data_IF_439498980996
#
_entry.id   IF_439498980996
#
_cell.length_a   1.000
_cell.length_b   1.000
_cell.length_c   1.000
_cell.angle_alpha   90.00
_cell.angle_beta   90.00
_cell.angle_gamma   90.00
#
_symmetry.space_group_name_H-M   'P 1'
#
loop_
_entity.id
_entity.type
_entity.pdbx_description
1 polymer ?
#
# COMPACT_ATOMS: atom_id res chain seq x y z
N UNK A 1 12.67 -31.66 -15.99
CA UNK A 1 11.81 -31.44 -15.30
C UNK A 1 11.67 -30.25 -14.84
N UNK A 2 12.60 -30.39 -13.32
CA UNK A 2 12.70 -28.71 -12.35
C UNK A 2 12.40 -27.73 -13.24
N UNK A 3 13.42 -27.16 -14.19
CA UNK A 3 14.08 -26.17 -15.07
C UNK A 3 13.08 -26.02 -16.15
N UNK A 4 12.72 -27.06 -16.90
CA UNK A 4 12.05 -26.50 -17.89
C UNK A 4 10.14 -25.96 -16.94
N UNK A 5 9.36 -26.73 -15.93
CA UNK A 5 8.50 -26.52 -14.95
C UNK A 5 8.59 -25.16 -14.86
N UNK A 6 9.78 -24.59 -14.66
CA UNK A 6 10.11 -23.34 -13.73
C UNK A 6 10.03 -22.31 -15.14
N UNK A 7 10.94 -22.51 -16.20
CA UNK A 7 10.17 -21.64 -16.98
C UNK A 7 9.04 -21.69 -17.91
N UNK A 8 8.04 -22.79 -17.99
CA UNK A 8 7.06 -22.96 -18.43
C UNK A 8 6.52 -21.69 -17.94
N UNK A 9 6.21 -21.78 -16.96
CA UNK A 9 5.29 -21.04 -15.73
C UNK A 9 5.85 -19.84 -15.38
N UNK A 10 7.14 -19.61 -15.74
CA UNK A 10 7.38 -18.02 -15.79
C UNK A 10 6.85 -17.11 -16.68
N UNK A 11 7.23 -17.84 -17.97
CA UNK A 11 6.31 -17.55 -19.04
C UNK A 11 5.10 -16.97 -19.38
N UNK A 12 4.50 -18.62 -19.04
CA UNK A 12 3.13 -18.36 -18.73
C UNK A 12 2.51 -16.92 -18.18
N UNK A 13 2.72 -16.71 -16.87
CA UNK A 13 2.14 -15.55 -16.02
C UNK A 13 3.03 -14.74 -16.59
N UNK A 14 4.11 -14.21 -17.30
CA UNK A 14 4.79 -12.83 -18.25
C UNK A 14 3.66 -12.75 -19.20
N UNK A 15 2.90 -13.95 -19.77
CA UNK A 15 2.35 -13.40 -20.95
C UNK A 15 1.16 -13.64 -20.85
N UNK A 16 0.34 -13.45 -19.63
CA UNK A 16 -0.62 -12.92 -19.41
C UNK A 16 -2.12 -14.19 -19.29
N UNK A 17 -1.49 -14.96 -19.39
CA UNK A 17 -2.19 -16.31 -19.20
C UNK A 17 -2.75 -16.87 -18.22
N UNK A 18 -4.10 -16.79 -17.81
CA UNK A 18 -4.93 -16.90 -15.97
C UNK A 18 -4.46 -18.21 -15.80
N UNK A 19 -3.56 -18.70 -14.93
CA UNK A 19 -3.58 -19.82 -14.02
C UNK A 19 -2.86 -20.03 -12.96
N UNK A 20 -3.16 -21.08 -11.82
CA UNK A 20 -2.95 -21.10 -10.39
C UNK A 20 -1.55 -21.69 -10.28
N UNK A 21 -0.77 -20.54 -9.69
CA UNK A 21 0.34 -20.37 -9.27
C UNK A 21 0.94 -22.30 -8.60
N UNK A 22 -0.22 -22.33 -7.67
CA UNK A 22 0.04 -23.21 -6.36
C UNK A 22 0.53 -24.74 -7.00
N UNK A 23 -0.26 -25.23 -8.20
CA UNK A 23 0.27 -26.72 -8.85
C UNK A 23 1.81 -26.59 -9.13
N UNK A 24 2.27 -25.44 -10.05
CA UNK A 24 3.25 -25.38 -10.53
C UNK A 24 4.31 -25.34 -8.93
N UNK A 25 4.23 -24.70 -8.34
CA UNK A 25 5.11 -24.67 -7.09
C UNK A 25 5.26 -26.02 -6.36
N UNK A 26 4.26 -26.55 -6.16
CA UNK A 26 4.16 -27.78 -5.69
C UNK A 26 5.17 -28.92 -6.54
N UNK A 27 4.77 -29.15 -7.93
CA UNK A 27 5.89 -29.99 -8.62
C UNK A 27 7.30 -29.31 -8.84
N UNK A 28 7.18 -27.85 -8.99
CA UNK A 28 9.04 -27.70 -8.65
C UNK A 28 9.73 -27.95 -7.48
N UNK A 29 8.68 -28.16 -6.43
CA UNK A 29 9.27 -28.19 -4.93
C UNK A 29 9.62 -30.10 -4.68
N UNK A 30 8.62 -30.81 -5.68
CA UNK A 30 8.22 -31.93 -5.63
C UNK A 30 9.96 -32.30 -6.24
N UNK A 31 10.03 -31.84 -7.76
CA UNK A 31 11.31 -32.14 -8.44
C UNK A 31 12.56 -31.64 -7.77
N UNK A 32 12.87 -30.85 -6.96
CA UNK A 32 13.96 -29.83 -6.36
C UNK A 32 14.26 -30.94 -4.99
N UNK A 33 13.13 -31.32 -4.23
CA UNK A 33 13.01 -32.31 -2.92
C UNK A 33 13.83 -33.70 -3.47
N UNK A 34 13.33 -33.85 -4.69
CA UNK A 34 13.60 -35.51 -5.30
C UNK A 34 15.37 -34.95 -5.80
N UNK A 35 15.50 -34.10 -5.97
CA UNK A 35 17.11 -33.75 -6.99
C UNK A 35 18.40 -33.89 -5.56
N UNK A 36 17.46 -32.91 -4.61
CA UNK A 36 18.37 -33.31 -3.00
C UNK A 36 18.36 -34.38 -2.64
N UNK A 37 17.13 -34.90 -2.44
CA UNK A 37 17.34 -37.06 -1.95
C UNK A 37 18.47 -37.52 -3.24
N UNK A 38 17.88 -37.12 -4.11
CA UNK A 38 19.04 -38.47 -4.58
C UNK A 38 21.05 -37.83 -4.66
N UNK A 39 21.37 -36.58 -4.37
CA UNK A 39 22.42 -36.25 -3.84
C UNK A 39 22.84 -36.78 -2.84
N UNK A 40 21.62 -36.59 -1.76
CA UNK A 40 22.32 -37.38 -0.37
C UNK A 40 22.08 -38.59 -0.20
N UNK A 41 21.43 -39.97 -1.17
CA UNK A 41 21.62 -40.95 -1.40
C UNK A 41 22.84 -41.10 -2.02
N UNK A 42 23.39 -40.41 -3.17
CA UNK A 42 24.70 -40.84 -3.69
C UNK A 42 26.12 -40.54 -2.68
N UNK A 43 25.93 -39.62 -1.58
CA UNK A 43 26.39 -39.52 -0.43
C UNK A 43 26.69 -40.80 0.44
N UNK A 44 25.38 -41.68 0.33
CA UNK A 44 25.32 -42.62 1.79
C UNK A 44 24.82 -41.44 2.60
N UNK A 45 23.97 -40.78 2.55
CA UNK A 45 23.46 -40.07 3.96
C UNK A 45 22.09 -39.95 3.58
N UNK A 46 20.86 -40.00 5.04
CA UNK A 46 19.93 -40.23 4.37
C UNK A 46 19.25 -40.78 3.88
N UNK A 47 19.37 -42.73 2.93
CA UNK A 47 18.59 -43.02 2.44
C UNK A 47 16.74 -43.51 2.79
N UNK A 48 16.75 -43.97 3.60
CA UNK A 48 15.63 -43.81 4.33
C UNK A 48 14.35 -42.88 4.46
N UNK A 49 15.19 -41.49 4.12
CA UNK A 49 14.48 -40.22 4.56
C UNK A 49 14.03 -39.55 3.00
N UNK A 50 14.01 -40.25 1.40
CA UNK A 50 13.94 -39.98 0.50
C UNK A 50 12.78 -38.75 0.31
N UNK A 51 11.29 -40.08 0.99
CA UNK A 51 10.02 -39.26 0.71
C UNK A 51 9.76 -38.02 1.63
N UNK A 52 10.64 -38.10 2.81
CA UNK A 52 10.69 -36.49 3.45
C UNK A 52 11.19 -35.42 2.98
N UNK A 53 12.12 -35.62 2.18
CA UNK A 53 13.48 -34.36 1.58
C UNK A 53 12.03 -33.99 -0.09
N UNK A 54 11.55 -35.04 -0.34
CA UNK A 54 10.57 -34.60 -1.34
C UNK A 54 9.62 -33.92 -0.77
N UNK A 55 8.46 -34.25 0.40
CA UNK A 55 7.21 -33.36 0.90
C UNK A 55 7.85 -32.44 1.46
N UNK A 56 9.27 -32.24 2.09
CA UNK A 56 9.57 -31.02 2.70
C UNK A 56 9.89 -30.12 1.56
N UNK A 57 10.67 -30.72 0.59
CA UNK A 57 10.58 -29.71 -0.58
C UNK A 57 9.26 -29.21 -1.34
N UNK A 58 8.50 -29.96 -1.78
CA UNK A 58 6.81 -29.46 -1.70
C UNK A 58 6.64 -28.26 -0.66
N UNK A 59 6.62 -28.77 0.71
CA UNK A 59 6.21 -27.65 1.06
C UNK A 59 6.66 -26.18 1.74
N UNK A 60 8.26 -26.26 1.22
CA UNK A 60 9.22 -25.39 1.32
C UNK A 60 9.03 -24.61 -0.18
N UNK A 61 8.58 -24.95 -0.91
CA UNK A 61 8.47 -24.43 -2.26
C UNK A 61 7.52 -23.59 -2.28
N UNK A 62 5.87 -24.16 -2.05
CA UNK A 62 4.57 -24.09 -2.29
C UNK A 62 4.65 -22.56 -1.12
N UNK A 63 5.03 -23.38 0.18
CA UNK A 63 4.94 -21.89 1.30
C UNK A 63 5.64 -21.45 1.10
N UNK A 64 6.51 -20.61 0.48
CA UNK A 64 7.30 -19.56 0.58
C UNK A 64 6.78 -18.70 -1.05
N UNK A 65 6.04 -19.64 -1.88
CA UNK A 65 5.07 -18.93 -2.79
C UNK A 65 4.18 -18.29 -2.39
N UNK A 66 3.37 -18.84 -1.51
CA UNK A 66 2.07 -18.48 -1.05
C UNK A 66 2.13 -17.25 0.14
N UNK A 67 2.91 -17.80 0.71
CA UNK A 67 3.38 -16.73 1.98
C UNK A 67 2.21 -17.51 3.42
N UNK A 68 2.12 -18.53 3.02
CA UNK A 68 1.16 -19.40 4.11
C UNK A 68 1.90 -20.56 5.07
N UNK A 69 3.14 -20.20 5.50
CA UNK A 69 3.88 -22.05 5.77
C UNK A 69 3.10 -22.30 6.80
N UNK A 70 2.17 -22.07 7.89
CA UNK A 70 1.49 -23.11 8.87
C UNK A 70 0.43 -23.59 7.99
N UNK A 71 -0.44 -22.97 7.26
CA UNK A 71 -1.06 -23.48 5.40
C UNK A 71 -0.70 -25.23 5.54
N UNK A 72 0.54 -24.90 4.89
CA UNK A 72 1.07 -25.78 4.25
C UNK A 72 1.58 -26.73 5.32
N UNK A 73 2.43 -26.74 6.20
CA UNK A 73 2.31 -27.97 7.35
C UNK A 73 1.03 -28.52 7.92
N UNK A 74 0.05 -28.11 7.49
CA UNK A 74 -1.33 -28.53 8.34
C UNK A 74 -1.92 -29.90 6.81
N UNK A 75 -1.48 -28.93 5.15
CA UNK A 75 -1.99 -29.54 4.21
C UNK A 75 -0.89 -31.15 4.50
N UNK A 76 0.67 -31.04 4.73
CA UNK A 76 1.21 -32.17 4.71
C UNK A 76 0.42 -33.31 5.60
N UNK A 77 0.42 -32.74 6.75
CA UNK A 77 -0.03 -33.19 8.24
C UNK A 77 -1.41 -33.99 7.41
N UNK A 78 -2.13 -33.48 7.11
CA UNK A 78 -3.56 -33.98 6.27
C UNK A 78 -3.44 -35.38 5.29
N UNK A 79 -2.56 -34.68 4.29
CA UNK A 79 -2.73 -35.85 3.09
C UNK A 79 -1.76 -36.58 3.46
N UNK A 80 -0.48 -36.77 4.31
CA UNK A 80 0.35 -37.82 4.62
C UNK A 80 -0.45 -38.65 6.29
N UNK A 81 -1.22 -38.04 6.24
CA UNK A 81 -1.30 -38.80 8.32
C UNK A 81 -0.11 -38.99 8.73
N UNK A 82 0.99 -37.93 8.49
CA UNK A 82 2.55 -38.30 9.39
C UNK A 82 3.08 -36.91 10.36
N UNK A 83 2.84 -36.99 11.72
CA UNK A 83 3.54 -36.30 12.06
C UNK A 83 5.53 -36.01 11.79
N UNK A 84 5.89 -37.54 11.14
CA UNK A 84 7.23 -36.96 11.03
C UNK A 84 7.63 -36.41 9.28
N UNK A 85 6.72 -36.30 8.54
CA UNK A 85 6.60 -35.66 7.21
C UNK A 85 6.21 -34.31 7.57
N UNK A 86 5.48 -33.83 8.40
CA UNK A 86 5.06 -32.17 8.86
C UNK A 86 6.23 -31.57 9.61
N UNK A 87 6.88 -32.34 10.35
CA UNK A 87 8.06 -31.81 10.93
C UNK A 87 8.94 -31.62 9.89
N UNK A 88 9.65 -32.70 9.12
CA UNK A 88 10.71 -32.44 8.40
C UNK A 88 9.78 -31.22 7.22
N UNK A 89 8.62 -30.93 6.96
CA UNK A 89 8.11 -30.09 6.02
C UNK A 89 8.81 -28.67 6.85
N UNK A 90 8.12 -28.53 8.59
CA UNK A 90 8.24 -27.15 9.03
C UNK A 90 10.12 -26.83 8.60
N UNK A 91 10.97 -27.73 9.12
CA UNK A 91 12.08 -27.43 8.59
C UNK A 91 12.37 -27.02 7.19
N UNK A 92 12.14 -27.57 6.59
CA UNK A 92 11.90 -27.28 5.10
C UNK A 92 11.38 -25.44 4.44
N UNK A 93 10.73 -25.61 5.21
CA UNK A 93 9.15 -24.28 5.53
C UNK A 93 10.13 -22.84 5.81
N UNK A 94 10.53 -23.36 7.54
CA UNK A 94 11.36 -22.54 8.17
C UNK A 94 12.64 -21.48 7.25
N UNK A 95 13.79 -22.52 6.67
CA UNK A 95 14.63 -21.90 6.06
C UNK A 95 13.86 -21.29 4.60
N UNK A 96 12.97 -22.11 3.72
CA UNK A 96 13.10 -21.17 2.63
C UNK A 96 12.07 -20.07 2.86
N UNK A 97 11.13 -20.04 3.58
CA UNK A 97 10.38 -18.32 4.01
C UNK A 97 11.34 -17.68 4.44
N UNK A 98 12.07 -18.09 5.71
CA UNK A 98 13.06 -16.69 6.11
C UNK A 98 13.93 -16.72 4.95
N UNK A 99 14.55 -17.27 4.00
CA UNK A 99 15.22 -16.56 3.24
C UNK A 99 14.61 -16.23 2.04
N UNK A 100 13.17 -15.73 1.61
CA UNK A 100 12.33 -15.38 0.87
C UNK A 100 12.14 -13.58 1.52
N UNK A 101 11.81 -13.64 2.76
CA UNK A 101 11.70 -12.70 3.86
C UNK A 101 13.48 -11.93 3.80
N UNK A 102 14.10 -12.28 4.21
CA UNK A 102 15.15 -11.77 3.81
C UNK A 102 15.53 -11.19 2.30
N UNK A 103 15.21 -11.93 1.60
CA UNK A 103 15.86 -11.67 0.11
C UNK A 103 14.99 -10.81 -0.87
N UNK A 104 13.68 -11.59 -0.53
CA UNK A 104 12.92 -10.13 -1.36
C UNK A 104 11.47 -9.54 -0.43
N UNK A 105 11.76 -10.01 1.07
CA UNK A 105 10.65 -9.35 1.41
C UNK A 105 9.07 -9.58 1.87
N UNK A 106 8.57 -10.26 0.91
CA UNK A 106 8.14 -10.52 1.21
C UNK A 106 7.34 -12.20 0.35
N UNK A 107 6.53 -12.53 0.09
CA UNK A 107 5.93 -13.57 -0.96
C UNK A 107 5.23 -13.27 -1.96
N UNK A 108 5.33 -14.27 -3.34
CA UNK A 108 5.00 -13.80 -4.76
C UNK A 108 3.53 -13.23 -4.57
N UNK A 109 2.01 -13.61 -3.53
CA UNK A 109 1.01 -13.14 -3.82
C UNK A 109 1.11 -11.47 -2.91
N UNK A 110 2.12 -11.03 -2.01
CA UNK A 110 1.92 -10.01 -1.28
C UNK A 110 2.59 -9.06 -2.57
N UNK A 111 3.47 -9.57 -3.02
CA UNK A 111 4.35 -9.09 -4.30
C UNK A 111 3.11 -8.26 -5.53
N UNK A 112 2.25 -9.28 -5.36
CA UNK A 112 1.28 -8.82 -6.59
C UNK A 112 0.15 -8.10 -6.26
N UNK A 113 -0.41 -8.10 -4.68
CA UNK A 113 -1.06 -7.15 -4.38
C UNK A 113 -0.51 -5.99 -4.28
N UNK A 114 0.95 -5.74 -3.97
CA UNK A 114 1.69 -4.63 -3.74
C UNK A 114 1.52 -3.63 -5.01
N UNK A 115 2.13 -4.49 -6.04
CA UNK A 115 1.60 -4.19 -7.64
C UNK A 115 0.41 -3.44 -7.85
N UNK A 116 -0.53 -3.88 -7.59
CA UNK A 116 -2.04 -3.45 -7.58
C UNK A 116 -2.31 -2.29 -6.81
N UNK A 117 -1.38 -1.67 -5.88
CA UNK A 117 -1.76 -0.86 -4.69
C UNK A 117 -2.42 -1.20 -3.59
N UNK A 118 -2.47 -2.27 -3.67
CA UNK A 118 -2.68 -3.01 -2.16
C UNK A 118 -1.53 -3.43 -1.14
N UNK A 119 -1.59 -2.64 -0.37
CA UNK A 119 0.00 -2.73 0.92
C UNK A 119 -1.44 -4.05 2.18
N UNK A 120 -0.81 -4.76 1.97
CA UNK A 120 -1.66 -6.00 3.15
C UNK A 120 -0.47 -6.05 4.36
N UNK A 121 0.34 -5.14 4.52
CA UNK A 121 1.33 -4.93 5.86
C UNK A 121 0.68 -4.66 7.04
N UNK A 122 -0.24 -3.51 7.08
CA UNK A 122 -0.79 -2.72 7.21
C UNK A 122 -2.09 -3.52 7.86
N UNK A 123 -2.30 -4.40 7.42
CA UNK A 123 -3.13 -5.56 8.35
C UNK A 123 -4.76 -4.99 7.71
N UNK A 124 -6.25 -5.19 8.03
CA UNK A 124 -7.21 -4.93 7.54
C UNK A 124 -7.27 -3.27 7.50
N UNK A 125 -6.99 -2.81 8.88
CA UNK A 125 -7.19 -1.43 8.84
C UNK A 125 -6.04 -0.80 7.41
N UNK A 126 -4.88 -0.98 6.89
CA UNK A 126 -4.50 -0.74 5.64
C UNK A 126 -5.27 -0.73 4.58
N UNK A 127 -6.22 -1.48 4.22
CA UNK A 127 -7.51 -1.95 3.75
C UNK A 127 -7.83 -1.12 3.50
N UNK A 128 -8.74 -0.74 4.67
CA UNK A 128 -9.89 0.36 4.58
C UNK A 128 -9.32 1.23 4.60
N UNK A 129 -8.12 1.97 5.20
CA UNK A 129 -8.20 2.87 4.55
C UNK A 129 -7.19 3.56 3.01
N UNK A 130 -6.76 2.47 2.07
CA UNK A 130 -6.79 2.38 0.73
C UNK A 130 -8.05 2.53 0.14
N UNK A 131 -8.94 2.15 0.42
CA UNK A 131 -9.99 2.07 -0.11
C UNK A 131 -10.96 3.29 0.30
N UNK A 132 -10.88 3.67 1.57
CA UNK A 132 -11.41 5.13 1.72
C UNK A 132 -11.18 6.27 1.08
N UNK A 133 -12.49 6.75 0.34
CA UNK A 133 -12.13 8.10 -0.43
C UNK A 133 -12.13 8.99 0.74
N UNK A 134 -11.05 9.98 0.59
CA UNK A 134 -11.21 11.07 1.59
C UNK A 134 -11.92 12.58 0.86
N UNK A 135 -12.88 12.10 0.09
CA UNK A 135 -13.57 13.27 0.00
C UNK A 135 -14.76 13.26 1.12
N UNK A 136 -15.20 11.89 1.78
CA UNK A 136 -16.23 11.48 2.47
C UNK A 136 -15.65 12.47 3.72
N UNK A 137 -15.15 13.19 4.02
CA UNK A 137 -14.43 13.68 5.39
C UNK A 137 -13.55 15.27 5.25
N UNK A 138 -13.80 15.26 3.88
CA UNK A 138 -13.95 16.91 3.46
C UNK A 138 -14.71 17.66 3.29
N UNK A 139 -14.79 19.34 3.95
CA UNK A 139 -15.11 20.20 3.53
C UNK A 139 -15.22 20.64 2.11
N UNK A 140 -16.66 20.68 1.67
CA UNK A 140 -16.82 21.00 0.30
C UNK A 140 -17.71 22.56 0.61
N UNK A 141 -17.50 23.42 1.69
CA UNK A 141 -17.48 24.80 1.89
C UNK A 141 -16.10 25.10 2.19
N UNK A 142 -15.68 25.79 1.09
CA UNK A 142 -14.32 26.40 1.45
C UNK A 142 -14.59 27.90 1.12
N UNK A 143 -13.41 29.05 1.51
CA UNK A 143 -12.97 30.00 0.88
C UNK A 143 -12.29 30.42 -0.23
N UNK A 144 -12.36 30.89 -1.42
CA UNK A 144 -11.61 31.12 -2.66
C UNK A 144 -11.44 32.63 -2.84
N UNK A 145 -10.32 33.03 -3.14
CA UNK A 145 -10.12 34.21 -3.55
C UNK A 145 -9.13 34.49 -5.00
N UNK A 146 -9.49 35.37 -5.88
CA UNK A 146 -8.31 35.19 -7.17
C UNK A 146 -7.58 35.92 -7.17
N UNK A 147 -6.58 35.72 -7.49
CA UNK A 147 -4.87 35.90 -7.46
C UNK A 147 -4.95 37.61 -8.68
N UNK A 148 -5.97 38.06 -9.02
CA UNK A 148 -6.19 39.63 -9.20
C UNK A 148 -6.76 40.09 -8.11
N UNK A 149 -6.84 39.76 -6.70
CA UNK A 149 -7.50 40.50 -6.06
C UNK A 149 -6.20 41.05 -5.46
N UNK A 150 -6.13 42.06 -4.18
CA UNK A 150 -5.50 42.75 -3.57
C UNK A 150 -4.70 41.96 -2.46
N UNK A 151 -4.12 42.70 -1.64
CA UNK A 151 -3.84 41.82 -0.50
C UNK A 151 -4.20 42.38 0.96
N UNK A 152 -5.15 43.49 0.41
CA UNK A 152 -5.89 44.12 2.17
C UNK A 152 -6.96 43.00 1.54
N UNK A 153 -8.04 42.98 0.05
CA UNK A 153 -8.85 42.10 0.28
C UNK A 153 -8.98 40.70 0.97
N UNK A 154 -7.47 40.14 0.59
CA UNK A 154 -6.99 38.96 1.43
C UNK A 154 -7.52 38.76 2.79
N UNK A 155 -6.54 40.06 3.62
CA UNK A 155 -6.76 40.18 4.65
C UNK A 155 -7.88 40.07 5.41
N UNK A 156 -8.64 40.84 4.62
CA UNK A 156 -10.22 41.19 5.51
C UNK A 156 -11.19 40.08 5.30
N UNK A 157 -10.93 39.16 3.94
CA UNK A 157 -11.63 38.00 3.85
C UNK A 157 -11.60 36.69 4.85
N UNK A 158 -9.92 36.28 5.51
CA UNK A 158 -9.65 36.07 6.61
C UNK A 158 -10.04 36.60 7.42
N UNK A 159 -9.92 37.12 7.71
CA UNK A 159 -10.92 38.37 9.65
C UNK A 159 -11.94 37.78 9.47
N UNK A 160 -12.47 37.87 8.20
CA UNK A 160 -14.63 37.21 8.12
C UNK A 160 -14.94 36.19 7.95
N UNK A 161 -13.82 35.49 7.85
CA UNK A 161 -13.93 33.83 7.59
C UNK A 161 -13.31 32.83 9.09
N UNK A 162 -12.40 33.74 10.21
CA UNK A 162 -11.54 33.30 10.88
C UNK A 162 -11.17 31.91 10.36
N UNK A 163 -10.03 32.32 9.17
CA UNK A 163 -9.15 31.70 8.66
C UNK A 163 -7.90 32.41 8.48
N UNK A 164 -6.27 31.79 8.54
CA UNK A 164 -5.41 31.98 8.31
C UNK A 164 -4.81 31.80 7.29
N UNK A 165 -5.53 30.95 6.33
CA UNK A 165 -5.64 30.42 4.73
C UNK A 165 -6.35 30.50 4.02
N UNK A 166 -6.26 30.95 2.58
CA UNK A 166 -7.00 30.82 1.79
C UNK A 166 -6.23 29.82 0.12
N UNK A 167 -7.07 29.76 -0.37
CA UNK A 167 -7.17 28.82 -1.77
C UNK A 167 -6.66 29.95 -2.61
N UNK A 168 -6.45 30.05 -3.53
CA UNK A 168 -6.13 31.03 -4.96
C UNK A 168 -6.75 30.28 -6.14
N UNK A 169 -7.62 31.38 -6.81
CA UNK A 169 -8.32 30.99 -7.78
C UNK A 169 -8.04 31.85 -9.01
N UNK A 170 -7.48 31.48 -10.03
CA UNK A 170 -7.32 32.23 -11.58
C UNK A 170 -8.70 32.93 -11.73
N UNK A 171 -8.55 33.77 -12.52
CA UNK A 171 -9.88 34.48 -13.45
C UNK A 171 -11.10 33.35 -14.21
N UNK A 172 -10.62 32.01 -14.34
CA UNK A 172 -11.66 31.01 -14.89
C UNK A 172 -12.19 29.88 -13.59
N UNK A 173 -11.35 30.17 -12.50
CA UNK A 173 -11.24 29.54 -11.54
C UNK A 173 -10.90 28.08 -11.35
N UNK A 174 -9.66 28.39 -12.15
CA UNK A 174 -8.56 27.46 -11.53
C UNK A 174 -7.81 27.41 -10.47
N UNK A 175 -7.28 26.42 -9.73
CA UNK A 175 -6.21 26.33 -8.85
C UNK A 175 -5.18 27.27 -9.24
N UNK A 176 -4.93 27.65 -8.36
CA UNK A 176 -3.34 28.67 -8.52
C UNK A 176 -2.41 28.37 -7.37
N UNK A 177 -2.67 28.28 -6.21
CA UNK A 177 -1.69 27.93 -5.14
C UNK A 177 -2.76 28.33 -3.69
N UNK A 178 -1.92 28.46 -3.04
CA UNK A 178 -2.56 28.91 -1.56
C UNK A 178 -1.73 30.31 -1.05
N UNK A 179 -2.41 30.96 0.58
CA UNK A 179 -2.04 32.19 0.38
C UNK A 179 -2.48 31.68 2.16
N UNK A 180 -0.75 32.28 2.85
CA UNK A 180 -1.18 32.26 4.43
C UNK A 180 -1.09 34.09 5.11
N UNK A 181 -1.54 34.00 6.12
CA UNK A 181 -1.67 35.64 6.64
C UNK A 181 -0.49 36.03 7.22
N UNK A 182 0.54 35.28 7.01
CA UNK A 182 2.36 35.86 7.40
C UNK A 182 2.72 36.66 6.32
N UNK A 183 2.59 35.90 5.11
CA UNK A 183 2.75 36.35 3.74
C UNK A 183 1.95 37.85 3.61
N UNK A 184 1.21 38.09 3.88
CA UNK A 184 0.63 39.10 4.03
C UNK A 184 0.89 40.63 4.42
N UNK A 185 2.16 39.97 5.49
CA UNK A 185 2.30 41.20 6.36
C UNK A 185 3.29 42.50 6.04
N UNK A 186 4.15 41.52 4.93
CA UNK A 186 5.27 42.18 4.26
C UNK A 186 4.74 43.02 3.12
N UNK A 187 3.47 43.09 2.58
CA UNK A 187 2.98 43.59 1.04
C UNK A 187 2.22 43.75 0.73
N UNK A 188 1.75 44.79 1.87
CA UNK A 188 0.63 45.99 1.69
C UNK A 188 0.00 47.02 1.23
N UNK A 189 -0.77 46.74 -0.24
CA UNK A 189 -0.82 47.65 -1.51
C UNK A 189 -0.50 46.82 -2.58
N UNK A 190 0.14 45.66 -2.49
CA UNK A 190 0.29 44.80 -3.42
C UNK A 190 -1.24 43.84 -4.19
N UNK A 191 -0.70 43.41 -5.65
CA UNK A 191 -1.82 42.54 -5.88
C UNK A 191 -1.20 41.19 -5.64
N UNK A 192 -2.28 40.10 -5.14
CA UNK A 192 -1.59 38.61 -4.56
C UNK A 192 -0.90 38.03 -5.60
N UNK A 193 -0.53 38.09 -6.97
CA UNK A 193 0.15 37.49 -8.31
C UNK A 193 1.18 38.53 -7.90
N UNK A 194 1.35 39.18 -6.91
CA UNK A 194 3.26 39.85 -7.38
C UNK A 194 3.81 39.01 -6.44
N UNK A 195 4.38 37.45 -5.92
CA UNK A 195 4.87 36.62 -5.15
C UNK A 195 4.49 36.41 -3.85
N UNK A 196 3.13 36.62 -3.62
CA UNK A 196 2.25 36.16 -2.36
C UNK A 196 1.56 34.86 -2.06
N UNK A 197 1.52 34.41 -3.61
CA UNK A 197 0.84 33.22 -3.55
C UNK A 197 2.17 31.60 -3.80
N UNK A 198 2.01 30.99 -2.60
CA UNK A 198 2.42 29.93 -2.72
C UNK A 198 2.12 29.03 -3.86
N UNK A 199 2.16 28.75 -4.82
CA UNK A 199 2.39 27.84 -5.95
C UNK A 199 2.98 26.35 -5.94
N UNK A 200 3.97 26.45 -4.94
CA UNK A 200 4.36 24.83 -4.69
C UNK A 200 3.34 24.49 -3.35
N UNK A 201 2.33 24.40 -2.92
CA UNK A 201 1.71 24.39 -1.79
C UNK A 201 1.29 22.87 -1.86
N UNK A 202 1.20 21.67 -0.66
CA UNK A 202 0.64 20.85 -0.64
C UNK A 202 -0.59 20.82 -1.14
N UNK A 203 -1.12 19.99 -1.94
CA UNK A 203 -2.62 19.15 -2.49
C UNK A 203 -2.88 17.89 -2.22
N UNK A 204 -4.06 17.60 -1.57
CA UNK A 204 -4.64 15.95 -1.98
C UNK A 204 -5.26 15.85 -3.31
N UNK A 205 -5.17 15.07 -4.40
CA UNK A 205 -5.90 14.68 -4.98
C UNK A 205 -7.09 14.39 -4.90
N UNK A 206 -8.31 14.47 -5.74
CA UNK A 206 -9.30 14.50 -5.59
C UNK A 206 -10.13 12.92 -5.42
N UNK A 207 -9.78 12.13 -5.98
CA UNK A 207 -9.23 10.40 -5.99
C UNK A 207 -8.46 9.97 -5.33
N UNK A 208 -7.89 10.43 -4.14
CA UNK A 208 -6.40 9.82 -3.39
C UNK A 208 -7.64 9.44 -2.34
N UNK A 209 -6.96 8.06 -1.76
CA UNK A 209 -7.49 7.14 -0.88
C UNK A 209 -7.17 8.34 0.97
N UNK A 210 -7.60 7.83 1.85
CA UNK A 210 -7.82 8.14 2.83
C UNK A 210 -6.11 7.74 3.37
N UNK A 211 -5.46 6.89 2.88
CA UNK A 211 -3.86 6.05 3.25
C UNK A 211 -2.87 7.62 2.49
N UNK A 212 -3.28 7.78 1.52
CA UNK A 212 -2.39 8.81 0.81
C UNK A 212 -2.14 9.95 1.58
N UNK A 213 -3.64 10.82 1.73
CA UNK A 213 -3.82 11.58 2.53
C UNK A 213 -3.51 11.97 3.54
N UNK A 214 -2.97 10.61 4.17
CA UNK A 214 -2.23 10.48 5.84
C UNK A 214 -0.72 10.96 5.60
N UNK A 215 -0.64 10.34 4.83
CA UNK A 215 0.84 10.41 3.84
C UNK A 215 1.31 11.92 3.80
N UNK A 216 0.49 12.44 2.97
CA UNK A 216 0.84 13.97 2.65
C UNK A 216 0.58 14.82 3.88
N UNK A 217 -0.45 14.40 4.73
CA UNK A 217 -0.21 15.44 5.86
C UNK A 217 0.56 15.36 7.23
N UNK A 218 1.44 14.10 7.26
CA UNK A 218 2.47 13.82 7.53
C UNK A 218 3.65 14.81 7.90
N UNK A 219 3.81 15.57 6.64
CA UNK A 219 4.70 16.24 6.44
C UNK A 219 4.12 18.33 5.89
N UNK A 220 3.18 18.06 6.33
CA UNK A 220 2.30 19.02 6.15
C UNK A 220 2.43 19.89 7.49
N UNK A 221 2.59 21.42 6.78
CA UNK A 221 2.74 22.44 7.84
C UNK A 221 1.25 23.55 7.22
N UNK A 222 0.84 23.94 8.00
CA UNK A 222 -0.53 25.00 7.51
C UNK A 222 -1.94 24.44 8.20
N UNK A 223 -3.04 25.14 7.65
CA UNK A 223 -4.45 24.80 8.17
C UNK A 223 -5.29 23.82 7.61
N UNK A 224 -5.04 24.56 6.29
CA UNK A 224 -5.73 23.74 5.52
C UNK A 224 -5.24 23.14 4.40
N UNK A 225 -5.52 21.92 3.71
CA UNK A 225 -4.67 21.26 2.79
C UNK A 225 -5.74 20.91 1.37
N UNK A 226 -5.60 21.53 0.58
CA UNK A 226 -6.78 21.89 -0.64
C UNK A 226 -6.95 20.19 -1.23
N UNK A 227 -7.93 20.08 -1.49
CA UNK A 227 -8.27 19.11 -2.36
C UNK A 227 -8.37 19.86 -4.16
N UNK A 228 -8.10 18.98 -4.88
CA UNK A 228 -7.74 19.26 -6.45
C UNK A 228 -8.25 18.56 -7.13
N UNK A 229 -9.08 18.51 -8.25
CA UNK A 229 -9.61 17.65 -9.00
C UNK A 229 -8.73 18.43 -10.24
N UNK A 230 -7.28 17.17 -10.24
CA UNK A 230 -6.22 16.98 -11.32
C UNK A 230 -6.49 17.36 -13.10
N UNK A 231 -7.76 16.94 -13.53
CA UNK A 231 -8.20 16.87 -15.09
C UNK A 231 -8.54 18.23 -15.32
N UNK A 232 -9.30 18.83 -14.30
CA UNK A 232 -9.89 20.32 -14.59
C UNK A 232 -9.05 21.20 -13.74
N UNK A 233 -7.89 21.14 -12.62
CA UNK A 233 -7.15 21.67 -12.06
C UNK A 233 -8.12 22.90 -11.15
N UNK A 234 -9.35 22.27 -10.35
CA UNK A 234 -10.00 23.24 -9.60
C UNK A 234 -9.65 22.37 -8.29
N UNK A 235 -9.88 23.09 -7.32
CA UNK A 235 -10.04 22.93 -6.27
C UNK A 235 -11.79 22.53 -6.05
N UNK A 236 -11.96 21.34 -4.92
CA UNK A 236 -13.31 20.92 -4.86
C UNK A 236 -13.90 20.76 -3.88
N UNK A 237 -12.53 20.95 -2.59
CA UNK A 237 -13.02 21.05 -1.40
C UNK A 237 -11.36 21.22 -0.39
N UNK A 238 -11.56 21.39 0.75
CA UNK A 238 -10.52 21.08 1.99
C UNK A 238 -10.37 20.32 3.06
N UNK A 239 -9.54 20.03 3.65
CA UNK A 239 -9.69 19.73 4.48
C UNK A 239 -8.37 19.89 5.78
N UNK A 240 -8.62 18.88 6.53
CA UNK A 240 -7.41 19.62 7.85
C UNK A 240 -6.83 18.70 8.31
N UNK A 241 -5.32 18.57 9.09
CA UNK A 241 -5.20 17.41 9.57
C UNK A 241 -5.53 16.72 10.59
N UNK A 242 -6.50 17.49 11.09
CA UNK A 242 -7.45 17.05 12.69
C UNK A 242 -8.38 16.18 11.81
N UNK A 243 -9.43 16.62 10.48
CA UNK A 243 -10.27 15.68 10.37
C UNK A 243 -10.20 14.36 9.43
N UNK A 244 -8.40 14.60 9.22
CA UNK A 244 -7.75 13.47 8.69
C UNK A 244 -7.54 12.50 9.86
N UNK A 245 -7.17 13.11 10.80
CA UNK A 245 -7.14 12.09 12.12
C UNK A 245 -8.08 11.67 12.37
N UNK A 246 -9.05 12.42 12.76
CA UNK A 246 -10.17 11.99 12.90
C UNK A 246 -10.98 10.81 12.01
N UNK A 247 -10.86 10.90 10.94
CA UNK A 247 -11.01 9.48 9.73
C UNK A 247 -10.26 8.43 9.98
N UNK A 248 -9.00 8.87 10.06
CA UNK A 248 -8.32 7.46 10.92
C UNK A 248 -8.57 6.76 11.61
N UNK A 249 -8.91 7.31 12.93
CA UNK A 249 -9.41 7.01 14.23
C UNK A 249 -10.53 6.26 14.06
N UNK A 250 -11.61 6.14 12.99
CA UNK A 250 -12.98 6.08 13.05
C UNK A 250 -12.85 4.65 12.57
N UNK A 251 -12.06 4.92 11.37
CA UNK A 251 -11.33 3.45 10.42
C UNK A 251 -11.55 2.48 11.61
N UNK A 252 -10.41 2.55 12.36
CA UNK A 252 -9.76 2.03 13.04
C UNK A 252 -10.54 1.30 14.21
N UNK A 253 -11.30 2.13 14.32
CA UNK A 253 -12.52 1.40 15.21
C UNK A 253 -13.13 0.64 14.84
N UNK A 254 -14.00 0.87 13.80
CA UNK A 254 -14.82 -0.22 12.89
C UNK A 254 -13.69 -1.12 12.35
N UNK A 255 -12.90 -1.03 12.42
CA UNK A 255 -12.01 -2.42 12.07
C UNK A 255 -12.05 -3.28 13.73
N UNK A 256 -11.57 -2.95 14.65
CA UNK A 256 -11.70 -3.28 16.06
C UNK A 256 -12.88 -4.20 16.56
N UNK A 257 -13.59 -3.26 16.15
CA UNK A 257 -15.12 -3.70 16.12
C UNK A 257 -15.80 -5.04 15.17
N UNK A 258 -15.20 -4.87 14.11
CA UNK A 258 -15.17 -6.16 13.37
C UNK A 258 -14.92 -7.50 13.67
N UNK A 259 -13.51 -7.17 14.36
CA UNK A 259 -12.65 -8.07 14.32
C UNK A 259 -13.11 -9.27 15.90
N UNK A 260 -13.96 -8.32 16.93
CA UNK A 260 -14.67 -8.53 18.16
C UNK A 260 -16.07 -9.48 17.98
N UNK A 261 -16.44 -9.18 15.98
CA UNK A 261 -18.12 -9.89 16.35
C UNK A 261 -17.35 -11.49 15.24
#
# INVERSE_FOLDING_TARGET
>A
ILLGKILATSISLNFGFFGGVFSPAILVGAAAGSVVSAVFVTLGIFEDFQQALVISGIAAVAGAVIGAPICMVIIVLELTNSYAFALASLVGLAISVGYVQVRFGSSYFDVQLLNRGIDISDGRTGLFMTETDILQFAESKFHTIKDSETVEKAALLMSEVDQSELIVVDQSGEFVGKINSLALFDKKGSLLSSGVIDRDCVFIKHDASLQSAIEIASNFVGEIIPIVRTDINKAVATITEGAIFQAYLSKQNQTVEMEKR
#
